data_IF_615800610407
#
_entry.id   IF_615800610407
#
_cell.length_a   1.000
_cell.length_b   1.000
_cell.length_c   1.000
_cell.angle_alpha   90.00
_cell.angle_beta   90.00
_cell.angle_gamma   90.00
#
_symmetry.space_group_name_H-M   'P 1'
#
loop_
_entity.id
_entity.type
_entity.pdbx_description
1 polymer ?
#
# COMPACT_ATOMS: atom_id res chain seq x y z
N UNK A 1 -6.68 15.04 -2.74
CA UNK A 1 -7.57 13.51 -3.48
C UNK A 1 -8.81 13.98 -3.75
N UNK A 2 -9.04 13.64 -5.57
CA UNK A 2 -10.60 13.77 -5.97
C UNK A 2 -11.44 12.34 -5.31
N UNK A 3 -10.74 11.06 -5.56
CA UNK A 3 -10.98 9.89 -4.86
C UNK A 3 -11.17 9.42 -3.59
N UNK A 4 -10.90 10.59 -2.72
CA UNK A 4 -10.91 11.17 -1.01
C UNK A 4 -10.52 9.92 -0.18
N UNK A 5 -9.64 8.87 -0.61
CA UNK A 5 -8.24 8.00 -0.05
C UNK A 5 -6.88 9.25 -0.29
N UNK A 6 -7.14 9.86 1.57
CA UNK A 6 -6.19 10.36 1.76
C UNK A 6 -4.99 10.18 2.30
N UNK A 7 -5.25 8.64 3.31
CA UNK A 7 -4.07 8.21 3.26
C UNK A 7 -4.82 6.34 3.56
N UNK A 8 -3.67 5.17 4.43
CA UNK A 8 -4.29 4.25 5.17
C UNK A 8 -5.62 4.60 6.21
N UNK A 9 -4.97 5.52 6.71
CA UNK A 9 -5.69 6.13 7.78
C UNK A 9 -5.99 7.70 7.44
N UNK A 10 -7.17 8.28 7.91
CA UNK A 10 -7.57 10.11 7.78
C UNK A 10 -8.48 10.14 8.85
N UNK A 11 -8.77 11.08 9.17
CA UNK A 11 -9.87 12.00 10.00
C UNK A 11 -10.98 12.43 9.24
N UNK A 12 -12.05 11.65 9.64
CA UNK A 12 -13.35 12.37 9.05
C UNK A 12 -14.44 12.28 10.28
N UNK A 13 -14.92 13.55 10.01
CA UNK A 13 -15.73 14.33 11.10
C UNK A 13 -14.96 14.37 12.65
N UNK A 14 -14.01 14.46 12.66
CA UNK A 14 -13.32 14.50 13.86
C UNK A 14 -12.53 13.25 14.43
N UNK A 15 -13.12 12.11 13.87
CA UNK A 15 -12.22 10.64 13.99
C UNK A 15 -11.33 9.86 13.00
N UNK A 16 -10.87 9.33 13.55
CA UNK A 16 -10.01 8.55 12.87
C UNK A 16 -10.29 7.21 12.38
N UNK A 17 -10.43 7.20 10.72
CA UNK A 17 -10.88 6.77 9.85
C UNK A 17 -9.69 5.57 9.08
N UNK A 18 -9.72 4.30 9.02
CA UNK A 18 -9.46 3.32 7.71
C UNK A 18 -9.65 3.80 6.99
N UNK A 19 -9.41 3.61 5.62
CA UNK A 19 -9.41 4.04 4.54
C UNK A 19 -10.75 2.91 3.65
N UNK A 20 -10.98 1.71 4.50
CA UNK A 20 -12.19 0.66 3.42
C UNK A 20 -13.10 0.37 4.78
N UNK A 21 -12.87 0.76 6.11
CA UNK A 21 -13.45 0.57 7.11
C UNK A 21 -15.04 0.66 7.12
N UNK A 22 -16.19 0.00 6.82
CA UNK A 22 -17.14 0.47 6.86
C UNK A 22 -18.03 -0.30 7.75
N UNK A 23 -18.80 0.54 8.70
CA UNK A 23 -19.39 -0.87 10.15
C UNK A 23 -20.79 -0.97 10.01
N UNK A 24 -21.34 -0.50 7.89
CA UNK A 24 -22.82 -0.98 7.97
C UNK A 24 -22.52 -2.10 7.66
N UNK A 25 -21.38 -3.07 7.41
CA UNK A 25 -20.94 -4.20 6.65
C UNK A 25 -20.62 -5.26 7.57
N UNK A 26 -20.95 -6.62 7.32
CA UNK A 26 -20.18 -7.76 8.14
C UNK A 26 -19.69 -8.38 7.42
N UNK A 27 -18.49 -9.32 8.20
CA UNK A 27 -17.53 -10.31 7.59
C UNK A 27 -18.68 -11.49 6.97
N UNK A 28 -17.98 -11.85 5.50
CA UNK A 28 -18.46 -13.08 5.18
C UNK A 28 -17.24 -13.87 5.16
N UNK A 29 -17.53 -15.16 5.26
CA UNK A 29 -16.24 -16.31 5.62
C UNK A 29 -15.36 -16.19 6.68
N UNK A 30 -15.65 -15.41 8.09
CA UNK A 30 -15.41 -15.88 9.50
C UNK A 30 -17.01 -15.36 10.39
N UNK A 31 -17.11 -16.17 11.19
CA UNK A 31 -18.49 -15.28 12.26
C UNK A 31 -18.01 -14.47 13.09
N UNK A 32 -18.53 -13.58 13.04
CA UNK A 32 -18.83 -12.30 14.46
C UNK A 32 -17.42 -11.54 14.09
N UNK A 33 -16.52 -11.82 13.17
CA UNK A 33 -14.97 -10.83 12.56
C UNK A 33 -15.28 -9.66 12.38
N UNK A 34 -14.77 -8.38 12.70
CA UNK A 34 -14.43 -7.49 12.20
C UNK A 34 -13.54 -7.19 11.07
N UNK A 35 -13.03 -7.87 10.70
CA UNK A 35 -11.74 -8.15 9.32
C UNK A 35 -12.46 -8.11 8.46
N UNK A 36 -14.18 -8.04 8.15
CA UNK A 36 -14.56 -8.19 7.15
C UNK A 36 -15.65 -7.04 7.16
N UNK A 37 -15.30 -6.26 8.09
CA UNK A 37 -16.27 -4.82 7.98
C UNK A 37 -15.11 -3.84 7.22
N UNK A 38 -15.19 -4.19 5.85
CA UNK A 38 -14.68 -3.19 4.94
C UNK A 38 -14.91 -3.14 3.76
N UNK A 39 -15.17 -1.96 2.81
CA UNK A 39 -15.88 -1.67 1.91
C UNK A 39 -14.96 -1.08 1.05
N UNK A 40 -15.69 -0.12 -0.65
CA UNK A 40 -15.13 0.58 -0.71
C UNK A 40 -16.04 2.34 -0.72
N UNK A 41 -16.44 2.15 0.14
CA UNK A 41 -17.89 3.36 0.57
C UNK A 41 -16.76 4.67 0.85
N UNK A 42 -15.14 5.00 1.25
CA UNK A 42 -14.62 5.79 1.30
C UNK A 42 -13.87 6.64 -0.01
N UNK A 43 -14.22 5.82 -0.98
CA UNK A 43 -13.54 5.55 -2.35
C UNK A 43 -14.81 6.12 -3.23
N UNK A 44 -14.58 8.07 -3.79
CA UNK A 44 -15.75 8.96 -3.61
C UNK A 44 -15.58 8.54 -5.44
N UNK A 45 -15.04 8.18 -6.07
CA UNK A 45 -14.31 8.04 -8.00
C UNK A 45 -14.66 6.70 -8.17
N UNK A 46 -14.89 6.29 -9.35
CA UNK A 46 -15.30 4.88 -10.22
C UNK A 46 -13.59 4.33 -9.98
N UNK A 47 -13.52 3.30 -10.44
CA UNK A 47 -12.19 2.86 -10.92
C UNK A 47 -12.20 2.58 -12.25
N UNK A 48 -10.94 2.32 -12.48
CA UNK A 48 -11.41 1.41 -14.29
C UNK A 48 -12.15 0.11 -14.12
N UNK A 49 -12.08 -0.70 -13.25
CA UNK A 49 -12.52 -1.59 -12.75
C UNK A 49 -14.27 -1.40 -13.31
N UNK A 50 -14.49 -0.24 -12.37
CA UNK A 50 -15.87 0.35 -12.16
C UNK A 50 -16.71 0.39 -14.26
N UNK A 51 -15.57 1.23 -14.25
CA UNK A 51 -15.57 1.84 -16.14
C UNK A 51 -15.88 0.69 -16.70
N UNK A 52 -14.93 -0.20 -17.06
CA UNK A 52 -15.26 -1.32 -17.41
C UNK A 52 -16.21 -2.45 -17.60
N UNK A 53 -16.96 -2.18 -16.26
CA UNK A 53 -18.01 -3.05 -15.80
C UNK A 53 -19.63 -2.00 -16.67
N UNK A 54 -19.59 -0.91 -16.37
CA UNK A 54 -20.55 0.15 -17.08
C UNK A 54 -20.53 0.10 -18.63
N UNK A 55 -19.54 0.30 -19.04
CA UNK A 55 -19.13 -0.23 -20.82
C UNK A 55 -19.57 -1.46 -21.49
N UNK A 56 -19.24 -2.38 -20.08
CA UNK A 56 -19.99 -3.70 -20.83
C UNK A 56 -21.60 -3.90 -20.25
N UNK A 57 -22.14 -3.06 -19.76
CA UNK A 57 -23.64 -3.37 -19.24
C UNK A 57 -23.51 -4.41 -18.15
N UNK A 58 -22.34 -4.39 -17.22
CA UNK A 58 -22.07 -5.20 -16.19
C UNK A 58 -21.90 -6.65 -16.50
N UNK A 59 -21.66 -6.76 -17.62
CA UNK A 59 -21.37 -8.58 -18.69
C UNK A 59 -19.62 -8.90 -17.85
N UNK A 60 -19.09 -7.50 -18.41
CA UNK A 60 -17.15 -7.66 -17.50
C UNK A 60 -17.11 -8.19 -15.95
N UNK A 61 -16.46 -9.48 -15.66
CA UNK A 61 -16.41 -10.07 -14.27
C UNK A 61 -14.82 -9.38 -13.81
N UNK A 62 -14.79 -8.05 -12.83
CA UNK A 62 -14.21 -7.97 -11.77
C UNK A 62 -14.37 -8.41 -10.51
N UNK A 63 -12.80 -9.05 -10.22
CA UNK A 63 -12.39 -9.83 -9.25
C UNK A 63 -10.85 -8.64 -8.55
N UNK A 64 -10.78 -9.09 -7.59
CA UNK A 64 -9.93 -8.21 -6.70
C UNK A 64 -9.58 -8.93 -5.42
N UNK A 65 -8.01 -9.56 -5.92
CA UNK A 65 -7.34 -10.37 -4.34
C UNK A 65 -6.43 -10.07 -3.60
N UNK A 66 -5.89 -9.97 -2.65
CA UNK A 66 -4.99 -9.27 -1.96
C UNK A 66 -4.87 -10.17 -0.74
N UNK A 67 -3.62 -10.17 0.08
CA UNK A 67 -3.50 -10.31 1.62
C UNK A 67 -3.97 -9.12 2.28
N UNK A 68 -4.39 -7.95 2.05
CA UNK A 68 -4.23 -6.60 2.80
C UNK A 68 -6.19 -6.55 2.21
N UNK A 69 -6.92 -5.47 2.54
CA UNK A 69 -8.24 -5.58 2.50
C UNK A 69 -7.96 -4.62 1.41
N UNK A 70 -7.44 -3.28 1.86
CA UNK A 70 -7.43 -2.32 1.08
C UNK A 70 -6.80 -2.47 -0.26
N UNK A 71 -5.81 -3.31 -0.59
CA UNK A 71 -5.15 -3.89 -1.89
C UNK A 71 -6.11 -4.74 -2.51
N UNK A 72 -6.96 -5.53 -2.08
CA UNK A 72 -8.18 -6.16 -2.69
C UNK A 72 -9.29 -5.32 -3.17
N UNK A 73 -9.75 -4.50 -2.77
CA UNK A 73 -11.12 -3.20 -2.62
C UNK A 73 -10.90 -2.35 -3.63
N UNK A 74 -9.78 -1.47 -3.46
CA UNK A 74 -9.79 -0.39 -4.09
C UNK A 74 -9.63 -0.51 -5.27
N UNK A 75 -8.83 -1.40 -5.91
CA UNK A 75 -8.48 -1.48 -7.16
C UNK A 75 -9.63 -2.09 -7.85
N UNK A 76 -10.58 -3.12 -7.50
CA UNK A 76 -11.55 -3.45 -7.77
C UNK A 76 -12.88 -2.39 -7.73
N UNK A 77 -12.99 -1.84 -6.85
CA UNK A 77 -13.80 -0.90 -7.26
C UNK A 77 -15.02 -0.94 -6.47
N UNK A 78 -16.46 -0.22 -6.46
CA UNK A 78 -17.65 0.01 -6.28
C UNK A 78 -18.35 -1.19 -6.96
N UNK A 79 -18.30 -1.81 -8.54
CA UNK A 79 -19.10 -2.69 -8.70
C UNK A 79 -18.47 -4.63 -8.89
N UNK A 80 -17.54 -4.62 -8.49
CA UNK A 80 -16.86 -5.51 -8.85
C UNK A 80 -17.38 -6.82 -7.97
N UNK A 81 -17.22 -7.91 -8.97
CA UNK A 81 -17.95 -9.16 -8.75
C UNK A 81 -18.19 -9.81 -7.27
N UNK A 82 -16.44 -9.82 -6.81
CA UNK A 82 -16.10 -9.62 -5.34
C UNK A 82 -14.76 -9.16 -5.42
N UNK A 83 -14.11 -9.01 -4.18
CA UNK A 83 -12.97 -8.49 -3.48
C UNK A 83 -12.83 -9.33 -2.42
N UNK A 84 -11.53 -10.09 -2.40
CA UNK A 84 -11.17 -11.15 -1.44
C UNK A 84 -10.06 -10.59 -0.61
N UNK A 85 -9.84 -10.97 0.59
CA UNK A 85 -8.79 -10.56 1.39
C UNK A 85 -8.19 -11.65 2.81
N UNK A 86 -7.16 -11.68 3.34
CA UNK A 86 -7.09 -12.51 4.14
C UNK A 86 -7.09 -12.24 5.34
N UNK A 87 -7.92 -13.14 6.45
CA UNK A 87 -8.11 -13.09 7.58
C UNK A 87 -7.27 -13.77 8.33
N UNK A 88 -6.28 -13.19 9.34
CA UNK A 88 -5.17 -13.22 9.82
C UNK A 88 -5.30 -14.86 11.03
N UNK A 89 -6.31 -14.53 11.48
CA UNK A 89 -7.24 -15.50 12.87
C UNK A 89 -7.35 -16.83 11.99
N UNK A 90 -8.02 -16.99 11.05
CA UNK A 90 -9.00 -17.94 10.29
C UNK A 90 -7.69 -18.94 9.61
N UNK A 91 -6.81 -17.28 8.79
CA UNK A 91 -5.73 -18.18 7.63
C UNK A 91 -6.91 -18.38 6.07
N UNK A 92 -8.41 -17.87 6.27
CA UNK A 92 -8.99 -18.04 5.27
C UNK A 92 -9.06 -16.22 4.26
N UNK A 93 -9.09 -17.08 3.09
CA UNK A 93 -9.88 -15.66 2.51
C UNK A 93 -11.70 -15.31 2.95
N UNK A 94 -11.71 -14.11 2.90
CA UNK A 94 -12.97 -13.61 3.45
C UNK A 94 -13.53 -12.40 2.35
N UNK A 95 -14.50 -11.80 2.79
CA UNK A 95 -15.24 -10.73 2.20
C UNK A 95 -16.26 -9.80 2.77
N UNK A 96 -16.92 -9.41 2.51
CA UNK A 96 -18.05 -8.52 3.05
C UNK A 96 -19.35 -8.92 2.42
N UNK A 97 -20.29 -8.43 3.22
CA UNK A 97 -21.86 -8.29 2.90
C UNK A 97 -21.76 -7.09 1.96
N UNK A 98 -20.77 -6.27 1.46
CA UNK A 98 -21.32 -4.78 0.83
C UNK A 98 -21.03 -6.07 -0.92
N UNK A 99 -20.29 -7.00 -0.99
CA UNK A 99 -20.14 -7.68 -2.24
C UNK A 99 -21.20 -9.08 -2.24
N UNK A 100 -21.14 -9.64 -1.07
CA UNK A 100 -21.44 -11.12 -1.40
C UNK A 100 -22.46 -11.01 -0.08
N UNK A 101 -23.43 -12.29 0.04
CA UNK A 101 -24.00 -12.36 1.37
C UNK A 101 -23.27 -13.49 2.00
N UNK A 102 -22.72 -14.41 0.66
CA UNK A 102 -21.63 -16.13 1.21
C UNK A 102 -20.87 -15.86 0.34
N UNK A 103 -19.89 -16.44 0.69
CA UNK A 103 -18.59 -17.06 -0.20
C UNK A 103 -19.06 -18.15 -1.32
N UNK A 104 -18.40 -17.42 -2.68
CA UNK A 104 -18.50 -18.84 -3.38
C UNK A 104 -17.96 -19.93 -3.18
N UNK A 105 -18.55 -21.19 -4.11
CA UNK A 105 -18.44 -21.88 -3.76
C UNK A 105 -16.06 -22.92 -3.66
N UNK A 106 -16.22 -21.66 -4.79
CA UNK A 106 -14.34 -21.64 -5.32
C UNK A 106 -13.88 -21.25 -3.90
N UNK A 107 -14.19 -20.44 -3.28
CA UNK A 107 -14.01 -19.70 -2.33
C UNK A 107 -13.50 -20.50 -1.39
N UNK A 108 -14.94 -21.01 -1.03
CA UNK A 108 -14.93 -22.00 0.01
C UNK A 108 -14.46 -23.42 -0.19
N UNK A 109 -13.82 -23.79 -1.00
CA UNK A 109 -13.11 -25.08 -1.86
C UNK A 109 -11.76 -24.60 -1.72
N UNK A 110 -10.73 -23.70 -2.13
CA UNK A 110 -9.58 -22.57 -1.60
C UNK A 110 -9.70 -22.79 -0.03
N UNK A 111 -10.45 -22.06 0.44
CA UNK A 111 -9.91 -22.28 1.92
C UNK A 111 -9.84 -23.28 2.60
N UNK A 112 -10.84 -24.66 2.13
CA UNK A 112 -11.07 -25.66 3.00
C UNK A 112 -9.24 -26.59 2.54
N UNK A 113 -8.71 -25.77 1.37
CA UNK A 113 -7.52 -26.74 1.59
C UNK A 113 -6.70 -26.26 2.68
N UNK A 114 -7.12 -25.14 3.37
CA UNK A 114 -5.70 -24.96 4.78
C UNK A 114 -4.79 -24.32 4.37
N UNK A 115 -4.08 -23.98 3.29
CA UNK A 115 -2.72 -23.67 2.65
C UNK A 115 -1.87 -23.03 2.98
N UNK A 116 -2.86 -21.65 3.94
CA UNK A 116 -2.34 -20.96 5.03
C UNK A 116 -1.10 -21.70 5.93
N UNK A 117 -1.67 -22.84 6.45
CA UNK A 117 -1.01 -23.31 7.38
C UNK A 117 0.22 -24.74 7.18
N UNK A 118 -0.29 -25.42 5.51
CA UNK A 118 0.67 -26.22 4.84
C UNK A 118 2.08 -25.44 4.11
N UNK A 119 1.57 -24.30 3.98
CA UNK A 119 2.86 -23.00 3.30
C UNK A 119 3.68 -22.81 4.50
N UNK A 120 3.52 -22.59 5.57
CA UNK A 120 4.44 -21.72 6.68
C UNK A 120 4.25 -23.70 7.49
N UNK A 121 4.46 -24.84 7.13
CA UNK A 121 4.72 -25.88 7.58
C UNK A 121 5.86 -26.16 7.01
N UNK A 122 6.49 -25.66 5.55
CA UNK A 122 7.68 -25.98 5.16
C UNK A 122 8.76 -25.74 5.69
N UNK A 123 8.92 -24.21 6.32
CA UNK A 123 9.72 -23.29 6.72
C UNK A 123 10.18 -22.27 5.51
N UNK A 124 10.92 -21.49 5.98
CA UNK A 124 11.47 -20.71 4.86
C UNK A 124 12.90 -21.00 4.91
N UNK A 125 13.68 -21.55 3.73
CA UNK A 125 14.67 -22.07 3.51
C UNK A 125 15.06 -21.00 1.82
N UNK A 126 16.63 -20.37 1.62
CA UNK A 126 16.89 -20.07 0.91
C UNK A 126 16.80 -20.69 -0.74
N UNK A 127 15.99 -19.64 -1.84
CA UNK A 127 15.67 -20.98 -2.73
C UNK A 127 16.67 -21.14 -3.55
N UNK A 128 18.47 -20.35 -3.37
CA UNK A 128 19.46 -20.79 -3.93
C UNK A 128 20.49 -21.06 -2.61
N UNK A 129 21.67 -21.41 -3.00
CA UNK A 129 22.98 -20.88 -2.15
C UNK A 129 23.13 -19.66 -1.75
N UNK A 130 23.33 -19.18 -0.47
CA UNK A 130 23.11 -17.84 -0.15
C UNK A 130 24.59 -17.17 -0.45
N UNK A 131 25.12 -18.16 -1.08
CA UNK A 131 26.67 -17.03 -1.62
C UNK A 131 26.37 -16.36 -3.00
N UNK A 132 24.99 -17.34 -3.63
CA UNK A 132 24.58 -16.42 -5.00
C UNK A 132 24.19 -15.29 -5.14
N UNK A 133 23.83 -15.33 -3.45
CA UNK A 133 22.70 -13.74 -3.32
C UNK A 133 23.93 -12.42 -3.46
N UNK A 134 23.86 -11.67 -4.52
CA UNK A 134 24.87 -10.75 -5.23
C UNK A 134 24.02 -9.13 -4.42
N UNK A 135 23.06 -9.02 -4.28
CA UNK A 135 22.04 -8.07 -3.74
C UNK A 135 21.72 -7.54 -2.53
N UNK A 136 21.71 -8.41 -1.67
CA UNK A 136 21.89 -8.47 -0.36
C UNK A 136 23.06 -7.81 0.73
N UNK A 137 22.93 -7.57 1.96
CA UNK A 137 24.08 -8.05 3.15
C UNK A 137 23.74 -9.51 3.53
N UNK A 138 25.34 -9.32 4.41
CA UNK A 138 24.84 -10.52 4.81
C UNK A 138 23.91 -11.09 6.04
N UNK A 139 23.53 -11.89 5.53
CA UNK A 139 21.89 -13.03 6.47
C UNK A 139 21.69 -12.92 8.00
N UNK A 140 22.99 -12.67 8.60
CA UNK A 140 22.79 -12.19 10.37
C UNK A 140 23.44 -10.69 10.01
N UNK A 141 22.49 -9.57 10.32
CA UNK A 141 23.03 -8.24 10.70
C UNK A 141 22.13 -7.82 11.45
N UNK A 142 21.98 -6.40 12.18
CA UNK A 142 21.48 -5.76 12.98
C UNK A 142 20.28 -4.94 12.71
N UNK A 143 20.61 -5.14 11.06
CA UNK A 143 19.38 -4.59 10.29
C UNK A 143 17.48 -4.84 10.66
N UNK A 144 17.97 -6.36 10.92
CA UNK A 144 16.64 -6.72 10.40
C UNK A 144 15.97 -7.01 11.74
N UNK A 145 14.36 -6.99 11.86
CA UNK A 145 13.75 -6.85 12.61
C UNK A 145 13.21 -8.58 13.33
N UNK A 146 14.04 -8.57 14.58
CA UNK A 146 13.91 -10.34 15.20
C UNK A 146 12.92 -10.44 14.81
N UNK A 147 12.16 -11.98 15.41
CA UNK A 147 11.14 -12.60 15.72
C UNK A 147 10.96 -12.61 17.55
N UNK A 148 9.63 -12.75 18.13
CA UNK A 148 9.32 -12.98 19.31
C UNK A 148 9.27 -11.40 19.67
N UNK A 149 8.65 -12.00 21.56
CA UNK A 149 8.31 -10.24 21.79
C UNK A 149 9.82 -9.71 22.43
N UNK A 150 10.89 -10.81 22.69
CA UNK A 150 11.79 -10.02 23.08
C UNK A 150 12.81 -10.65 22.11
N UNK A 151 12.72 -10.68 20.92
CA UNK A 151 13.79 -11.00 19.17
C UNK A 151 14.21 -12.14 19.80
N UNK A 152 13.70 -13.15 20.41
CA UNK A 152 14.70 -14.35 20.97
C UNK A 152 14.63 -15.50 19.50
N UNK A 153 14.23 -15.06 18.31
CA UNK A 153 14.53 -16.07 17.18
C UNK A 153 14.93 -14.41 16.24
N UNK A 154 16.50 -15.07 15.69
CA UNK A 154 17.27 -14.14 14.58
C UNK A 154 16.13 -14.13 13.54
N UNK A 155 16.56 -12.96 12.48
CA UNK A 155 15.70 -12.84 11.34
C UNK A 155 17.00 -13.50 10.37
N UNK A 156 16.80 -14.68 10.18
CA UNK A 156 18.05 -15.12 9.24
C UNK A 156 17.31 -16.75 8.62
N UNK A 157 17.83 -16.70 7.36
CA UNK A 157 17.61 -18.15 7.00
C UNK A 157 18.51 -19.80 7.28
N UNK A 158 18.04 -20.74 7.20
CA UNK A 158 16.27 -20.63 7.16
C UNK A 158 15.77 -20.37 8.44
N UNK A 159 14.53 -19.86 8.27
CA UNK A 159 13.20 -19.34 9.09
C UNK A 159 12.71 -20.62 9.51
N UNK A 160 12.40 -20.87 10.38
CA UNK A 160 11.05 -21.88 11.16
C UNK A 160 9.76 -21.42 11.42
N UNK A 161 9.31 -21.63 10.19
CA UNK A 161 7.94 -20.82 10.04
C UNK A 161 7.18 -21.17 10.62
N UNK A 162 6.92 -22.81 10.73
CA UNK A 162 5.55 -23.57 11.41
C UNK A 162 5.73 -23.03 12.87
N UNK A 163 7.43 -23.35 13.57
CA UNK A 163 7.55 -22.72 15.03
C UNK A 163 7.02 -20.91 14.95
N UNK A 164 7.15 -20.45 14.38
CA UNK A 164 6.50 -18.84 13.95
C UNK A 164 5.13 -18.99 14.70
N UNK A 165 4.34 -19.74 13.42
CA UNK A 165 3.02 -19.87 13.23
C UNK A 165 2.47 -20.08 14.39
N UNK A 166 3.05 -21.14 15.62
CA UNK A 166 2.51 -21.67 16.82
C UNK A 166 2.29 -20.18 18.00
N UNK A 167 3.83 -19.55 18.09
CA UNK A 167 3.75 -18.06 18.68
C UNK A 167 3.06 -17.42 18.18
N UNK A 168 3.10 -16.56 16.82
CA UNK A 168 2.63 -15.61 16.33
C UNK A 168 1.58 -15.52 15.36
N UNK A 169 0.93 -16.78 15.32
CA UNK A 169 -0.75 -17.13 14.55
C UNK A 169 -0.36 -17.06 12.91
N UNK A 170 -1.31 -17.29 12.19
CA UNK A 170 -1.54 -17.13 10.75
C UNK A 170 -0.80 -16.33 10.01
N UNK A 171 -0.81 -15.01 10.62
CA UNK A 171 -0.13 -13.95 10.42
C UNK A 171 1.11 -13.85 9.57
N UNK A 172 2.01 -14.73 10.01
CA UNK A 172 3.32 -14.50 9.81
C UNK A 172 3.61 -15.23 8.54
N UNK A 173 2.83 -15.28 7.39
CA UNK A 173 2.58 -16.02 5.95
C UNK A 173 2.88 -14.22 5.14
N UNK A 174 2.34 -13.36 5.83
CA UNK A 174 2.44 -11.78 5.45
C UNK A 174 3.94 -11.51 4.98
N UNK A 175 4.55 -11.70 6.06
CA UNK A 175 6.41 -11.58 6.38
C UNK A 175 6.95 -12.87 5.74
N UNK A 176 6.48 -13.75 4.86
CA UNK A 176 7.47 -14.29 4.26
C UNK A 176 6.91 -14.72 2.44
N UNK A 177 7.81 -15.25 2.05
CA UNK A 177 7.41 -15.24 0.32
C UNK A 177 6.23 -16.40 0.55
N UNK A 178 5.38 -16.96 0.88
CA UNK A 178 4.30 -17.68 1.07
C UNK A 178 3.56 -16.93 0.72
N UNK A 179 3.18 -15.70 1.47
CA UNK A 179 1.86 -14.40 0.85
C UNK A 179 1.90 -14.32 -0.51
N UNK A 180 2.95 -14.59 -1.07
CA UNK A 180 2.71 -14.15 -2.33
C UNK A 180 2.58 -15.55 -3.43
N UNK A 181 2.89 -16.68 -2.78
CA UNK A 181 2.20 -17.99 -3.36
C UNK A 181 0.97 -17.92 -2.94
N UNK A 182 0.37 -17.60 -2.12
CA UNK A 182 -1.16 -17.92 -1.82
C UNK A 182 -1.96 -17.12 -3.07
N UNK A 183 -1.62 -15.90 -2.94
CA UNK A 183 -2.08 -14.63 -4.09
C UNK A 183 -2.20 -15.07 -5.12
N UNK A 184 -1.00 -15.92 -5.90
CA UNK A 184 -1.25 -16.42 -6.95
C UNK A 184 -1.95 -17.99 -7.50
N UNK A 185 -2.23 -18.72 -6.35
CA UNK A 185 -3.00 -20.03 -5.89
C UNK A 185 -4.41 -19.45 -6.19
N UNK A 186 -4.88 -18.51 -5.41
CA UNK A 186 -5.89 -18.03 -5.12
C UNK A 186 -6.36 -16.69 -6.50
N UNK A 187 -5.50 -16.26 -6.98
CA UNK A 187 -5.65 -15.79 -8.81
C UNK A 187 -6.40 -16.93 -9.49
N UNK A 188 -5.48 -17.77 -9.67
CA UNK A 188 -5.72 -19.03 -10.44
C UNK A 188 -6.76 -19.85 -10.10
N UNK A 189 -7.45 -19.59 -8.90
CA UNK A 189 -8.65 -19.97 -8.38
C UNK A 189 -9.63 -19.50 -8.46
N UNK A 190 -9.62 -18.16 -8.68
CA UNK A 190 -10.51 -16.97 -9.32
C UNK A 190 -11.02 -17.38 -10.59
N UNK A 191 -9.79 -17.47 -11.59
CA UNK A 191 -9.55 -17.33 -12.54
C UNK A 191 -10.85 -18.28 -13.70
N UNK A 192 -10.32 -20.12 -12.52
CA UNK A 192 -11.02 -21.06 -12.85
C UNK A 192 -12.83 -20.70 -12.47
N UNK A 193 -12.79 -20.32 -11.10
CA UNK A 193 -14.21 -20.31 -10.65
C UNK A 193 -15.13 -19.45 -11.23
N UNK A 194 -14.41 -18.17 -11.42
CA UNK A 194 -15.41 -17.19 -12.34
C UNK A 194 -15.17 -17.38 -13.40
N UNK A 195 -14.75 -18.35 -14.32
CA UNK A 195 -14.38 -18.29 -15.75
C UNK A 195 -14.02 -17.09 -16.73
N UNK A 196 -13.09 -16.34 -15.44
CA UNK A 196 -12.14 -15.26 -16.46
C UNK A 196 -11.36 -15.40 -17.71
N UNK A 197 -11.89 -14.61 -18.77
CA UNK A 197 -11.34 -14.71 -20.29
C UNK A 197 -11.98 -15.60 -20.87
N UNK A 198 -12.78 -16.27 -20.45
CA UNK A 198 -14.01 -17.37 -21.42
C UNK A 198 -15.34 -16.69 -22.16
N UNK A 199 -15.30 -15.34 -21.88
CA UNK A 199 -16.41 -14.91 -22.08
C UNK A 199 -16.31 -13.57 -23.60
N UNK A 200 -17.46 -12.88 -24.03
CA UNK A 200 -16.97 -12.26 -25.41
C UNK A 200 -16.35 -10.52 -24.56
N UNK A 201 -16.42 -10.56 -23.71
CA UNK A 201 -16.34 -9.15 -22.81
C UNK A 201 -14.66 -9.35 -21.94
N UNK A 202 -14.45 -8.31 -22.00
CA UNK A 202 -12.76 -8.29 -21.20
C UNK A 202 -13.26 -8.16 -19.57
N UNK A 203 -12.39 -9.37 -18.77
CA UNK A 203 -12.20 -9.06 -17.59
C UNK A 203 -11.33 -8.96 -17.19
N UNK A 204 -11.47 -8.56 -15.74
CA UNK A 204 -10.33 -7.97 -14.91
C UNK A 204 -10.35 -8.76 -13.87
N UNK A 205 -8.96 -8.49 -13.17
CA UNK A 205 -8.44 -9.13 -12.11
C UNK A 205 -7.25 -8.41 -11.76
N UNK A 206 -7.51 -7.60 -10.16
CA UNK A 206 -6.46 -7.02 -9.24
C UNK A 206 -5.93 -7.75 -8.16
N UNK A 207 -4.45 -7.91 -8.76
CA UNK A 207 -3.69 -8.84 -7.39
C UNK A 207 -2.67 -7.52 -7.05
N UNK A 208 -2.63 -8.36 -5.51
CA UNK A 208 -1.55 -7.58 -4.61
C UNK A 208 -0.61 -8.50 -4.18
N UNK A 209 0.33 -8.56 -4.58
CA UNK A 209 1.20 -8.88 -3.96
C UNK A 209 2.45 -8.92 -3.14
N UNK A 210 1.24 -8.43 -1.46
CA UNK A 210 1.84 -7.66 -0.03
C UNK A 210 2.81 -7.72 0.26
N UNK A 211 3.29 -9.41 -0.03
CA UNK A 211 3.80 -9.93 1.25
C UNK A 211 6.16 -9.50 0.72
N UNK A 212 5.30 -8.81 -0.17
CA UNK A 212 7.00 -8.24 -0.54
C UNK A 212 7.48 -7.12 0.15
N UNK A 213 6.16 -6.35 0.41
CA UNK A 213 5.92 -4.98 1.57
C UNK A 213 6.57 -5.03 2.64
N UNK A 214 6.31 -7.00 3.58
CA UNK A 214 5.78 -6.77 4.69
C UNK A 214 7.44 -7.26 5.28
N UNK A 215 7.73 -8.12 4.28
CA UNK A 215 9.48 -8.76 4.30
C UNK A 215 10.27 -7.31 4.43
N UNK A 216 9.97 -6.11 3.28
CA UNK A 216 11.04 -4.77 3.46
C UNK A 216 10.26 -4.28 4.89
N UNK A 217 9.68 -3.73 5.57
CA UNK A 217 9.21 -3.73 6.75
C UNK A 217 10.20 -4.17 7.71
N UNK A 218 10.06 -5.55 7.40
CA UNK A 218 10.72 -6.36 9.03
C UNK A 218 12.20 -6.59 8.55
N UNK A 219 12.61 -6.87 7.77
CA UNK A 219 13.78 -7.12 7.28
C UNK A 219 14.91 -5.88 6.29
N UNK A 220 14.44 -5.20 5.52
CA UNK A 220 14.77 -3.86 4.74
C UNK A 220 15.28 -4.21 3.71
N UNK A 221 15.41 -3.44 2.86
CA UNK A 221 15.55 -3.19 1.33
C UNK A 221 16.78 -4.11 1.14
N UNK A 222 17.63 -4.37 1.59
CA UNK A 222 18.82 -5.06 1.52
C UNK A 222 19.56 -6.59 1.73
N UNK A 223 17.96 -6.78 2.94
CA UNK A 223 18.48 -8.36 3.36
C UNK A 223 17.98 -9.42 2.34
N UNK A 224 18.49 -10.50 2.68
CA UNK A 224 18.47 -12.00 2.28
C UNK A 224 17.26 -12.42 1.84
N UNK A 225 16.39 -12.04 2.96
CA UNK A 225 15.19 -12.27 3.13
C UNK A 225 14.20 -11.49 1.84
N UNK A 226 15.01 -10.33 1.61
CA UNK A 226 13.89 -9.51 0.19
C UNK A 226 14.40 -9.65 -1.35
N UNK A 227 15.88 -10.38 -0.87
CA UNK A 227 16.04 -10.99 -2.48
C UNK A 227 15.99 -12.11 -2.78
N UNK A 228 15.70 -13.03 -1.84
CA UNK A 228 14.93 -14.30 -1.94
C UNK A 228 13.56 -14.49 -2.44
N UNK A 229 12.75 -13.48 -1.57
CA UNK A 229 11.32 -13.11 -1.77
C UNK A 229 11.08 -12.79 -3.31
N UNK A 230 11.94 -11.94 -3.52
CA UNK A 230 11.92 -11.74 -5.30
C UNK A 230 12.18 -12.50 -6.62
N UNK A 231 13.18 -13.30 -6.20
CA UNK A 231 13.68 -14.15 -6.66
C UNK A 231 12.37 -15.18 -6.88
N UNK A 232 12.15 -15.41 -5.70
CA UNK A 232 10.25 -16.43 -5.66
C UNK A 232 9.24 -15.52 -6.77
N UNK A 233 9.50 -14.62 -6.64
CA UNK A 233 8.56 -13.65 -7.08
C UNK A 233 8.41 -14.15 -8.29
N UNK A 234 9.65 -14.04 -9.03
CA UNK A 234 10.33 -13.36 -10.49
C UNK A 234 9.46 -15.20 -11.47
N UNK A 235 9.97 -16.37 -10.47
CA UNK A 235 9.62 -17.75 -10.40
C UNK A 235 8.22 -17.77 -10.86
N UNK A 236 7.39 -17.26 -9.64
CA UNK A 236 5.71 -17.69 -9.38
C UNK A 236 5.14 -16.82 -10.87
N UNK A 237 5.82 -15.48 -10.99
CA UNK A 237 5.23 -14.66 -11.88
C UNK A 237 5.47 -15.20 -13.33
N UNK A 238 6.61 -16.32 -13.71
CA UNK A 238 6.69 -16.81 -15.06
C UNK A 238 5.89 -17.95 -15.03
N UNK A 239 5.54 -18.52 -13.95
CA UNK A 239 4.38 -19.57 -13.61
C UNK A 239 3.48 -19.62 -14.11
N UNK A 240 2.65 -18.06 -13.44
CA UNK A 240 1.92 -17.59 -13.54
C UNK A 240 1.19 -17.14 -14.61
N UNK A 241 2.43 -16.62 -15.65
CA UNK A 241 2.19 -15.88 -17.16
C UNK A 241 1.80 -17.44 -18.20
N UNK A 242 2.77 -18.31 -17.59
CA UNK A 242 2.68 -19.48 -18.77
C UNK A 242 1.50 -19.71 -18.33
N UNK A 243 0.85 -20.10 -17.39
CA UNK A 243 -0.36 -20.28 -16.95
C UNK A 243 -1.60 -19.74 -17.50
N UNK A 244 -1.45 -18.46 -18.03
CA UNK A 244 -2.95 -17.40 -18.49
C UNK A 244 -2.68 -17.79 -19.73
N UNK A 245 -1.09 -17.80 -20.43
CA UNK A 245 -1.05 -18.35 -21.98
C UNK A 245 -1.61 -19.31 -22.32
N UNK A 246 -0.97 -20.47 -21.50
CA UNK A 246 -2.83 -21.73 -21.65
C UNK A 246 -3.77 -21.55 -21.74
N UNK A 247 -4.64 -21.06 -21.11
CA UNK A 247 -5.85 -20.76 -20.44
C UNK A 247 -6.55 -19.46 -20.88
N UNK A 248 -6.46 -18.85 -21.57
CA UNK A 248 -6.77 -17.64 -22.44
C UNK A 248 -5.90 -17.26 -23.62
N UNK A 249 -4.76 -18.12 -23.93
CA UNK A 249 -3.89 -17.93 -25.24
C UNK A 249 -2.79 -16.51 -24.91
N UNK A 250 -1.68 -16.37 -25.92
CA UNK A 250 -0.84 -15.32 -25.61
C UNK A 250 -1.30 -14.27 -25.90
N UNK A 251 -2.69 -13.53 -26.85
CA UNK A 251 -3.19 -12.91 -27.60
C UNK A 251 -4.21 -12.27 -26.55
N UNK A 252 -4.55 -13.62 -25.31
CA UNK A 252 -6.17 -13.24 -24.84
C UNK A 252 -5.66 -12.12 -23.66
N UNK A 253 -4.63 -11.97 -23.60
CA UNK A 253 -4.65 -10.79 -21.76
C UNK A 253 -3.77 -10.16 -22.15
N UNK A 254 -4.07 -8.65 -21.70
CA UNK A 254 -2.95 -7.49 -21.00
C UNK A 254 -2.84 -7.92 -19.58
N UNK A 255 -1.40 -7.69 -19.38
CA UNK A 255 -0.36 -7.83 -18.03
C UNK A 255 0.04 -6.32 -17.74
N UNK A 256 -0.19 -5.83 -16.84
CA UNK A 256 0.68 -4.81 -16.17
C UNK A 256 1.05 -5.20 -14.37
N UNK A 257 2.34 -5.27 -14.43
CA UNK A 257 3.15 -4.98 -13.60
C UNK A 257 3.29 -3.75 -12.99
N UNK A 258 3.47 -3.24 -11.53
CA UNK A 258 2.94 -1.83 -10.91
C UNK A 258 3.88 -2.36 -9.27
N UNK A 259 3.96 -1.14 -8.84
CA UNK A 259 4.09 -1.05 -7.28
C UNK A 259 3.30 -0.01 -6.69
N UNK A 260 2.72 0.27 -5.19
CA UNK A 260 2.09 1.26 -4.84
C UNK A 260 2.84 2.16 -4.59
N UNK A 261 4.06 1.59 -3.81
CA UNK A 261 5.63 2.43 -3.55
C UNK A 261 6.93 1.57 -3.51
N UNK A 262 8.00 2.52 -3.84
CA UNK A 262 9.13 1.68 -3.20
C UNK A 262 9.15 1.78 -1.25
N UNK A 263 10.87 1.57 -1.22
CA UNK A 263 11.32 1.72 0.46
C UNK A 263 12.38 2.42 0.87
N UNK A 264 12.50 3.19 1.79
CA UNK A 264 13.80 3.81 2.20
C UNK A 264 14.53 2.50 2.88
N UNK A 265 16.04 2.45 2.45
CA UNK A 265 16.88 1.94 3.29
C UNK A 265 16.94 1.62 4.93
N UNK A 266 16.97 0.52 5.97
CA UNK A 266 17.22 0.89 7.33
C UNK A 266 18.07 2.12 7.72
N UNK A 267 17.78 2.78 8.40
CA UNK A 267 18.82 4.02 9.30
C UNK A 267 20.16 3.46 9.95
N UNK A 268 19.92 2.10 10.28
CA UNK A 268 21.20 1.44 10.93
C UNK A 268 22.42 0.98 9.54
N UNK A 269 21.49 0.59 8.62
CA UNK A 269 22.49 0.54 7.75
C UNK A 269 22.92 2.27 6.65
N UNK A 270 22.01 2.64 6.50
CA UNK A 270 22.27 3.80 6.34
C UNK A 270 23.38 4.71 7.30
N UNK A 271 23.37 4.32 8.59
CA UNK A 271 24.29 4.98 9.29
C UNK A 271 25.99 4.43 9.47
N UNK A 272 26.02 3.01 9.01
CA UNK A 272 27.24 2.30 8.81
C UNK A 272 27.78 2.89 7.62
N UNK A 273 26.77 2.69 6.43
CA UNK A 273 27.52 2.94 5.17
C UNK A 273 27.34 4.96 4.65
N UNK A 274 27.36 5.50 5.85
CA UNK A 274 27.52 7.19 6.05
C UNK A 274 26.70 7.50 5.19
N UNK A 275 25.72 7.06 5.00
CA UNK A 275 24.23 7.71 4.12
C UNK A 275 23.51 8.55 5.43
N UNK A 276 23.45 10.08 4.45
CA UNK A 276 23.03 10.63 5.59
C UNK A 276 21.29 9.94 5.81
N UNK A 277 20.62 10.58 6.89
CA UNK A 277 19.35 9.86 7.55
C UNK A 277 19.27 9.48 8.63
N UNK A 278 18.04 9.91 9.63
CA UNK A 278 18.16 8.92 10.78
C UNK A 278 16.79 9.03 10.93
N UNK A 279 15.82 8.50 12.09
CA UNK A 279 14.57 8.34 12.40
C UNK A 279 13.66 9.89 13.35
N UNK A 280 12.98 10.39 11.82
CA UNK A 280 11.92 11.58 11.90
C UNK A 280 11.19 11.11 13.50
N UNK A 281 11.31 12.00 14.38
CA UNK A 281 10.75 11.23 16.30
C UNK A 281 9.38 11.79 16.27
N UNK A 282 8.05 11.04 15.96
CA UNK A 282 6.75 11.67 15.96
C UNK A 282 6.86 12.36 17.33
N UNK A 283 6.89 11.40 18.46
CA UNK A 283 7.19 11.80 19.63
C UNK A 283 7.90 13.73 20.17
N UNK A 284 8.72 13.83 19.62
CA UNK A 284 9.25 15.07 19.55
C UNK A 284 8.56 16.07 18.97
N UNK A 285 8.17 15.63 17.30
CA UNK A 285 7.30 15.81 16.65
C UNK A 285 5.72 16.87 17.43
N UNK A 286 5.41 15.66 18.32
CA UNK A 286 3.95 16.21 18.94
C UNK A 286 4.70 17.02 19.85
N UNK A 287 5.88 17.31 20.82
CA UNK A 287 5.78 18.02 21.86
C UNK A 287 6.07 19.52 21.14
N UNK A 288 6.69 19.68 20.09
CA UNK A 288 7.07 20.71 19.33
C UNK A 288 5.60 21.37 18.94
N UNK A 289 4.54 21.03 18.40
CA UNK A 289 3.29 21.35 17.87
C UNK A 289 2.94 21.30 18.93
N UNK A 290 2.68 20.99 20.22
CA UNK A 290 1.86 21.09 21.29
C UNK A 290 2.40 22.39 21.76
N UNK A 291 3.73 22.62 22.01
CA UNK A 291 4.07 23.57 22.97
C UNK A 291 4.19 24.95 21.95
N UNK A 292 3.92 24.77 20.58
CA UNK A 292 3.99 26.00 19.46
C UNK A 292 2.64 26.56 19.71
N UNK A 293 1.47 25.47 19.58
CA UNK A 293 0.23 26.15 19.90
C UNK A 293 0.06 26.74 21.24
N UNK A 294 0.24 26.04 22.00
CA UNK A 294 -0.03 27.09 23.19
C UNK A 294 0.85 28.07 23.27
N UNK A 295 2.06 27.96 23.08
CA UNK A 295 2.27 29.93 23.08
C UNK A 295 1.80 30.20 21.85
N UNK A 296 1.44 30.32 20.80
CA UNK A 296 0.64 30.75 20.19
C UNK A 296 -1.09 31.39 20.64
N UNK A 297 -1.65 30.31 21.12
CA UNK A 297 -2.90 30.76 21.89
C UNK A 297 -2.52 31.67 23.32
N UNK A 298 -1.63 31.27 23.95
CA UNK A 298 -1.20 31.84 25.12
C UNK A 298 -2.17 30.94 26.57
N UNK A 299 -2.04 29.70 26.14
CA UNK A 299 -3.14 29.39 27.08
C UNK A 299 -3.27 27.13 26.73
N UNK A 300 -3.42 26.50 27.65
CA UNK A 300 -3.35 25.09 28.22
C UNK A 300 -4.52 24.86 27.26
N UNK A 301 -5.28 25.35 26.36
CA UNK A 301 -6.14 25.16 25.56
C UNK A 301 -5.45 23.70 24.55
N UNK A 302 -6.15 22.41 24.36
CA UNK A 302 -5.75 21.63 23.07
C UNK A 302 -6.22 21.93 22.07
N UNK A 303 -5.85 21.94 21.15
CA UNK A 303 -6.56 22.76 19.73
C UNK A 303 -5.72 21.38 18.54
N UNK A 304 -4.98 20.58 19.06
CA UNK A 304 -4.28 19.62 18.09
C UNK A 304 -4.44 18.15 18.17
N UNK A 305 -5.34 17.58 16.81
CA UNK A 305 -6.21 16.47 17.32
C UNK A 305 -5.04 15.43 17.61
N UNK A 306 -4.05 15.34 16.17
CA UNK A 306 -3.42 15.04 15.51
C UNK A 306 -2.15 14.71 15.10
N UNK A 307 -0.92 14.29 15.09
CA UNK A 307 0.39 14.09 14.31
C UNK A 307 0.36 12.63 13.79
N UNK A 308 0.00 12.49 12.73
CA UNK A 308 0.32 11.10 12.17
C UNK A 308 0.49 11.36 10.61
N UNK A 309 1.46 10.65 9.48
CA UNK A 309 1.45 10.16 8.11
C UNK A 309 1.95 11.85 7.89
N UNK A 310 2.63 12.25 8.44
CA UNK A 310 3.54 13.62 8.10
C UNK A 310 2.51 14.70 8.18
N UNK A 311 1.40 14.61 8.50
CA UNK A 311 0.60 15.88 8.81
C UNK A 311 -0.37 16.40 10.12
N UNK A 312 -0.23 17.29 10.34
CA UNK A 312 -0.97 18.03 11.64
C UNK A 312 -2.49 18.25 11.44
N UNK A 313 -3.09 17.28 12.36
CA UNK A 313 -4.81 17.69 12.41
C UNK A 313 -5.10 18.64 13.79
N UNK A 314 -6.06 19.73 13.17
CA UNK A 314 -6.52 20.37 14.49
C UNK A 314 -7.86 20.06 15.01
N UNK A 315 -8.24 20.10 16.30
CA UNK A 315 -9.88 20.44 16.50
C UNK A 315 -10.72 21.44 16.38
N UNK A 316 -11.04 21.77 14.57
CA UNK A 316 -12.20 22.93 14.00
C UNK A 316 -12.79 23.29 14.70
N UNK A 317 -13.50 22.47 15.46
CA UNK A 317 -14.69 22.82 16.33
C UNK A 317 -14.15 24.09 17.64
N UNK A 318 -12.70 23.66 18.52
CA UNK A 318 -12.34 24.05 19.22
C UNK A 318 -11.55 25.54 19.02
N UNK A 319 -11.00 25.45 17.47
CA UNK A 319 -10.87 26.48 17.62
C UNK A 319 -11.67 27.97 17.39
N UNK A 320 -12.58 27.52 16.67
CA UNK A 320 -14.02 28.32 16.47
C UNK A 320 -14.34 28.86 17.93
N UNK A 321 -14.23 27.64 18.72
CA UNK A 321 -14.99 28.47 20.37
C UNK A 321 -13.92 29.22 20.76
N UNK A 322 -12.56 29.10 20.42
CA UNK A 322 -11.40 30.22 21.19
C UNK A 322 -11.00 31.46 20.23
N UNK A 323 -12.25 31.43 18.78
CA UNK A 323 -11.95 32.21 18.05
C UNK A 323 -10.30 32.72 17.43
N UNK A 324 -9.26 31.85 17.60
CA UNK A 324 -8.28 31.49 16.55
C UNK A 324 -8.33 31.56 15.39
N UNK A 325 -7.43 32.62 14.82
CA UNK A 325 -6.73 32.51 13.57
C UNK A 325 -6.06 30.92 13.17
N UNK A 326 -6.83 30.61 12.52
CA UNK A 326 -5.96 29.27 12.27
C UNK A 326 -4.84 29.53 11.32
N UNK A 327 -4.68 30.28 10.28
CA UNK A 327 -3.25 30.09 9.63
C UNK A 327 -2.30 30.67 10.15
N UNK A 328 -2.80 31.91 10.76
CA UNK A 328 -1.55 32.00 11.64
C UNK A 328 -1.08 31.14 12.83
N UNK A 329 -1.64 30.34 13.36
CA UNK A 329 -1.36 29.27 14.25
C UNK A 329 -0.94 28.18 13.35
N UNK A 330 -1.03 27.77 12.23
CA UNK A 330 -0.17 26.80 11.21
C UNK A 330 0.83 27.44 11.21
N UNK A 331 0.88 28.51 10.64
CA UNK A 331 2.52 29.30 10.04
C UNK A 331 2.91 29.08 11.65
N UNK A 332 2.91 29.54 12.46
CA UNK A 332 3.61 29.43 13.39
C UNK A 332 3.83 28.21 14.14
N UNK A 333 3.03 26.87 13.99
CA UNK A 333 3.45 25.21 14.14
C UNK A 333 4.51 24.94 13.57
N UNK A 334 4.25 25.63 11.54
CA UNK A 334 5.40 25.05 11.04
C UNK A 334 6.45 25.81 10.77
N UNK A 335 6.66 26.69 11.08
CA UNK A 335 7.75 27.57 12.21
C UNK A 335 8.45 26.58 12.74
N UNK A 336 7.99 26.55 13.61
CA UNK A 336 8.76 26.08 14.90
C UNK A 336 9.08 24.53 15.04
N UNK A 337 8.71 23.25 14.22
CA UNK A 337 8.62 22.55 13.30
C UNK A 337 9.89 22.37 12.62
N UNK A 338 10.03 23.46 11.60
CA UNK A 338 10.89 23.25 10.34
C UNK A 338 12.26 23.91 11.37
N UNK A 339 12.08 24.63 12.59
CA UNK A 339 13.03 25.62 13.56
C UNK A 339 14.14 24.38 14.29
N UNK A 340 12.90 23.69 14.92
CA UNK A 340 13.09 22.58 15.90
C UNK A 340 13.21 21.50 15.83
N UNK A 341 13.06 20.72 14.96
CA UNK A 341 12.97 19.35 14.44
C UNK A 341 13.63 18.79 13.58
N UNK A 342 15.06 18.13 13.67
CA UNK A 342 15.67 17.65 12.83
C UNK A 342 15.30 16.59 11.64
N UNK A 343 15.94 17.16 10.56
CA UNK A 343 15.04 16.00 9.04
C UNK A 343 13.98 16.55 8.89
N UNK A 344 13.70 17.70 9.09
CA UNK A 344 12.43 18.70 8.35
C UNK A 344 12.76 19.29 7.28
N UNK A 345 12.64 18.97 6.06
CA UNK A 345 12.77 20.07 4.99
C UNK A 345 11.95 21.09 4.93
N UNK A 346 10.53 20.51 5.31
CA UNK A 346 9.46 21.88 5.27
C UNK A 346 8.46 21.29 5.65
N UNK A 347 8.08 22.44 6.62
CA UNK A 347 6.94 21.96 7.07
C UNK A 347 5.82 23.23 6.33
N UNK A 348 4.60 22.63 6.35
CA UNK A 348 3.73 23.73 5.14
C UNK A 348 2.15 23.70 5.40
N UNK A 349 1.63 25.17 5.63
CA UNK A 349 -0.08 24.71 5.97
C UNK A 349 -0.65 24.49 4.79
N UNK A 350 -1.53 23.68 4.64
CA UNK A 350 -2.18 23.06 3.47
C UNK A 350 -2.93 24.41 2.75
N UNK A 351 -3.30 25.65 3.20
CA UNK A 351 -3.45 26.85 2.46
C UNK A 351 -2.53 27.47 1.53
N UNK A 352 -1.31 27.33 2.06
CA UNK A 352 -0.14 28.19 1.65
C UNK A 352 0.67 27.29 0.75
N UNK A 353 0.59 25.67 0.22
CA UNK A 353 1.25 25.09 -0.49
C UNK A 353 1.23 25.71 -1.99
N UNK A 354 0.33 26.10 -2.30
CA UNK A 354 0.39 26.30 -4.04
C UNK A 354 1.43 26.80 -4.26
N UNK A 355 1.01 28.20 -3.35
CA UNK A 355 2.49 29.50 -3.25
C UNK A 355 3.76 28.87 -2.59
N UNK A 356 3.70 28.09 -1.64
CA UNK A 356 5.16 27.72 -1.03
C UNK A 356 6.59 27.58 -2.00
N UNK A 357 7.82 28.11 -1.98
CA UNK A 357 8.54 27.64 -2.10
C UNK A 357 9.53 26.41 -2.02
N UNK A 358 8.91 25.29 -2.86
CA UNK A 358 9.07 24.43 -2.00
C UNK A 358 9.45 23.46 -3.88
N UNK A 359 10.12 22.28 -4.09
CA UNK A 359 10.15 21.30 -5.66
C UNK A 359 8.72 21.62 -6.67
N UNK A 360 8.58 21.64 -7.17
CA UNK A 360 7.06 21.18 -7.94
C UNK A 360 6.77 19.85 -8.19
N UNK A 361 7.01 18.59 -7.63
CA UNK A 361 7.23 17.69 -7.76
C UNK A 361 6.51 17.34 -6.19
N UNK A 362 6.78 17.36 -5.04
CA UNK A 362 6.26 17.77 -3.61
C UNK A 362 5.24 18.61 -3.59
N UNK A 363 5.05 19.79 -4.31
CA UNK A 363 4.07 20.49 -4.49
C UNK A 363 2.78 19.60 -5.09
N UNK A 364 3.26 19.52 -6.35
CA UNK A 364 2.11 18.12 -7.17
C UNK A 364 1.32 17.66 -6.29
N UNK A 365 2.21 16.53 -5.83
CA UNK A 365 1.97 15.07 -5.05
C UNK A 365 0.87 15.68 -3.47
N UNK A 366 1.19 16.96 -2.80
CA UNK A 366 0.58 17.04 -2.13
C UNK A 366 -1.10 17.85 -2.11
N UNK A 367 -0.70 18.77 -3.59
CA UNK A 367 -2.11 19.22 -4.12
C UNK A 367 -3.20 18.20 -4.34
N UNK A 368 -2.38 17.04 -5.05
CA UNK A 368 -2.90 15.80 -6.19
C UNK A 368 -3.64 14.86 -4.48
N UNK A 369 -2.85 14.89 -3.12
CA UNK A 369 -3.31 13.98 -2.07
C UNK A 369 -4.09 14.79 -1.01
N UNK A 370 -4.05 16.25 -1.43
CA UNK A 370 -5.24 17.02 -0.65
C UNK A 370 -6.48 16.64 -0.82
N UNK A 371 -7.66 15.87 0.48
CA UNK A 371 -8.82 16.36 0.29
C UNK A 371 -9.15 17.17 1.93
N UNK A 372 -10.13 18.19 1.68
CA UNK A 372 -10.60 18.79 2.57
C UNK A 372 -11.09 18.05 3.34
N UNK A 373 -11.25 17.78 4.96
CA UNK A 373 -11.96 17.00 5.95
C UNK A 373 -11.51 15.91 6.18
N UNK A 374 -10.53 15.33 4.95
CA UNK A 374 -9.75 14.08 5.55
C UNK A 374 -8.33 14.22 5.56
N UNK A 375 -7.50 15.01 4.96
CA UNK A 375 -6.30 15.94 5.18
C UNK A 375 -5.63 16.56 6.25
N UNK A 376 -4.76 16.45 6.95
CA UNK A 376 -4.27 17.35 7.82
C UNK A 376 -4.41 18.59 7.02
N UNK A 377 -3.99 19.77 8.74
CA UNK A 377 -3.99 21.27 7.94
C UNK A 377 -2.34 21.63 7.71
N UNK A 378 -1.27 20.71 7.81
CA UNK A 378 -0.45 21.05 7.69
C UNK A 378 0.39 19.84 6.96
N UNK A 379 1.49 19.99 6.52
CA UNK A 379 2.08 18.70 5.76
C UNK A 379 3.74 18.94 6.33
N UNK A 380 4.23 17.97 6.62
CA UNK A 380 5.56 17.78 7.17
C UNK A 380 6.64 17.12 6.31
N UNK A 381 7.27 17.37 5.52
CA UNK A 381 8.04 17.45 4.50
C UNK A 381 9.86 16.95 5.10
N UNK A 382 10.06 15.30 5.29
CA UNK A 382 11.39 15.15 5.63
C UNK A 382 12.44 15.18 4.73
N UNK A 383 13.53 15.93 5.05
CA UNK A 383 14.92 15.54 4.59
C UNK A 383 14.55 14.07 3.59
N UNK A 384 15.36 13.73 2.74
CA UNK A 384 16.04 12.72 1.81
C UNK A 384 16.82 11.46 3.37
N UNK A 385 16.12 10.35 3.27
CA UNK A 385 16.76 9.57 4.16
C UNK A 385 16.25 9.68 5.59
N UNK A 386 15.31 10.91 5.83
CA UNK A 386 14.74 10.75 7.40
C UNK A 386 12.92 10.01 7.23
N UNK A 387 12.83 9.28 8.33
CA UNK A 387 11.41 8.83 8.60
C UNK A 387 11.13 8.36 9.25
N UNK A 388 9.89 8.32 9.93
CA UNK A 388 9.36 8.02 11.10
C UNK A 388 9.51 6.58 11.44
N UNK A 389 9.91 6.24 11.90
CA UNK A 389 10.57 4.64 12.56
C UNK A 389 10.88 4.66 14.30
N UNK A 390 9.56 4.83 14.95
CA UNK A 390 10.05 4.34 16.40
C UNK A 390 11.24 5.25 17.08
N UNK A 391 11.18 5.05 18.52
CA UNK A 391 12.13 5.42 19.58
C UNK A 391 13.50 4.83 19.17
N UNK A 392 13.75 3.13 18.58
CA UNK A 392 14.89 2.64 19.48
C UNK A 392 16.07 2.98 19.04
N UNK A 393 17.15 3.31 19.34
CA UNK A 393 18.69 3.90 19.00
C UNK A 393 18.98 2.86 18.08
N UNK A 394 18.36 2.22 17.66
CA UNK A 394 19.14 0.74 16.48
C UNK A 394 17.99 0.65 15.87
N UNK A 395 17.03 1.42 15.08
CA UNK A 395 16.18 1.24 14.35
C UNK A 395 16.50 -0.03 13.22
N UNK A 396 15.36 -1.12 13.41
CA UNK A 396 15.43 -2.24 12.71
C UNK A 396 14.27 -2.19 11.52
N UNK A 397 14.56 -3.08 10.16
CA UNK A 397 13.62 -3.07 9.08
C UNK A 397 13.32 -2.03 8.69
N UNK A 398 12.82 -1.42 7.68
CA UNK A 398 12.56 -0.19 6.66
C UNK A 398 10.95 0.25 6.55
N UNK A 399 10.46 1.42 6.35
CA UNK A 399 9.25 1.62 5.92
C UNK A 399 9.58 2.86 4.69
N UNK A 400 8.22 3.27 4.98
CA UNK A 400 7.78 4.14 3.52
C UNK A 400 7.32 5.37 3.24
N UNK A 401 6.06 6.08 2.54
CA UNK A 401 5.60 7.22 3.02
C UNK A 401 6.13 8.42 3.00
N UNK A 402 7.08 8.70 2.41
CA UNK A 402 7.94 10.27 1.75
C UNK A 402 7.71 10.67 0.41
N UNK A 403 8.56 11.78 0.47
CA UNK A 403 8.51 12.04 -0.95
C UNK A 403 9.94 11.92 -1.71
N UNK A 404 10.91 11.13 -0.98
CA UNK A 404 12.09 11.25 -1.66
C UNK A 404 11.80 9.84 -3.09
N UNK A 405 12.93 9.97 -3.74
CA UNK A 405 12.86 8.97 -5.02
C UNK A 405 12.89 7.83 -5.05
N UNK A 406 13.86 7.32 -3.57
CA UNK A 406 13.84 6.00 -3.11
C UNK A 406 12.30 4.96 -2.77
N UNK A 407 11.30 6.08 -2.09
CA UNK A 407 9.78 5.72 -1.98
C UNK A 407 8.90 5.95 -3.04
N UNK A 408 9.49 6.55 -4.04
CA UNK A 408 8.85 6.92 -5.55
C UNK A 408 8.49 6.34 -6.90
N UNK A 409 10.05 5.97 -6.97
CA UNK A 409 10.72 5.55 -8.18
C UNK A 409 9.88 4.42 -8.32
N UNK A 410 9.19 3.24 -8.65
CA UNK A 410 7.91 2.45 -8.55
C UNK A 410 8.52 1.65 -10.49
N UNK A 411 8.42 0.43 -10.55
CA UNK A 411 8.01 -0.47 -11.89
C UNK A 411 7.03 -0.04 -12.85
N UNK A 412 6.87 -0.12 -14.15
CA UNK A 412 5.64 0.30 -14.17
C UNK A 412 5.90 -1.20 -15.74
N UNK A 413 5.09 -2.12 -15.94
CA UNK A 413 5.56 -2.84 -17.44
C UNK A 413 3.91 -2.89 -17.26
N UNK A 414 3.87 -3.16 -19.01
CA UNK A 414 2.44 -3.62 -19.87
C UNK A 414 3.26 -4.88 -20.79
N UNK A 415 2.31 -6.04 -20.53
CA UNK A 415 2.53 -6.83 -21.47
C UNK A 415 1.29 -7.34 -22.02
N UNK A 416 1.28 -8.30 -23.82
CA UNK A 416 0.69 -8.87 -24.37
C UNK A 416 -0.36 -8.13 -25.02
N UNK A 417 -1.93 -8.06 -25.09
CA UNK A 417 -2.77 -7.51 -26.29
C UNK A 417 -2.35 -6.22 -26.48
N UNK A 418 -2.17 -6.07 -27.88
CA UNK A 418 -1.97 -4.32 -28.00
C UNK A 418 -0.83 -3.20 -27.52
N UNK A 419 0.28 -4.29 -27.15
CA UNK A 419 0.97 -3.49 -26.54
C UNK A 419 2.57 -3.43 -27.38
N UNK A 420 3.14 -2.44 -27.71
CA UNK A 420 4.42 -2.39 -28.96
C UNK A 420 5.42 -2.79 -27.45
N UNK A 421 6.32 -3.72 -28.16
CA UNK A 421 7.40 -3.64 -27.36
C UNK A 421 8.60 -2.58 -27.53
N UNK A 422 9.21 -2.89 -26.51
CA UNK A 422 9.95 -1.16 -25.81
C UNK A 422 9.94 -0.53 -24.98
N UNK A 423 10.97 0.20 -24.68
CA UNK A 423 11.30 1.25 -23.19
C UNK A 423 10.73 2.79 -23.34
N UNK A 424 10.30 3.02 -22.38
CA UNK A 424 10.08 4.84 -22.59
C UNK A 424 10.87 5.55 -21.39
N UNK A 425 11.46 5.92 -22.06
CA UNK A 425 12.82 7.03 -21.01
C UNK A 425 11.42 8.27 -20.26
N UNK A 426 11.03 8.82 -20.58
CA UNK A 426 9.93 9.81 -20.04
C UNK A 426 9.49 9.82 -19.20
N UNK A 427 9.52 10.26 -18.07
CA UNK A 427 8.46 10.21 -16.53
C UNK A 427 7.07 10.23 -16.88
N UNK A 428 6.32 9.25 -16.38
CA UNK A 428 5.50 8.73 -16.04
C UNK A 428 4.81 8.03 -14.74
N UNK A 429 3.17 8.59 -14.74
CA UNK A 429 2.95 8.28 -12.97
C UNK A 429 1.78 7.08 -12.76
N UNK A 430 2.02 6.75 -11.85
CA UNK A 430 0.94 6.05 -11.26
C UNK A 430 -0.46 6.58 -11.51
N UNK A 431 -1.26 7.53 -11.77
CA UNK A 431 -1.85 7.69 -12.52
C UNK A 431 -2.39 8.05 -13.73
N UNK A 432 -1.35 7.34 -14.46
CA UNK A 432 -1.32 7.81 -15.92
C UNK A 432 -1.60 5.91 -16.23
N UNK A 433 -1.75 5.03 -15.56
CA UNK A 433 -2.24 3.52 -15.83
C UNK A 433 -3.66 3.25 -15.77
N UNK A 434 -4.55 3.89 -15.41
CA UNK A 434 -6.05 4.22 -15.32
C UNK A 434 -6.31 5.09 -16.29
N UNK A 435 -5.78 5.95 -17.35
CA UNK A 435 -6.14 6.40 -18.41
C UNK A 435 -5.46 5.60 -19.32
N UNK A 436 -4.42 4.74 -19.36
CA UNK A 436 -3.78 3.97 -20.01
C UNK A 436 -4.83 2.72 -20.60
N UNK A 437 -5.38 2.33 -19.52
CA UNK A 437 -6.07 0.84 -19.37
C UNK A 437 -7.75 1.75 -19.64
N UNK A 438 -7.83 2.90 -20.15
CA UNK A 438 -9.55 3.69 -20.61
C UNK A 438 -9.41 3.63 -22.02
N UNK A 439 -8.18 4.24 -22.41
CA UNK A 439 -7.97 4.07 -24.03
C UNK A 439 -8.09 2.62 -24.38
N UNK A 440 -6.65 1.85 -24.03
CA UNK A 440 -6.89 0.48 -24.45
C UNK A 440 -8.25 -0.40 -24.57
N UNK A 441 -9.33 0.09 -23.43
CA UNK A 441 -10.42 -0.76 -23.12
C UNK A 441 -11.56 -0.11 -24.02
N UNK A 442 -11.22 0.79 -24.65
CA UNK A 442 -12.02 2.09 -24.82
C UNK A 442 -13.16 2.57 -24.11
N UNK A 443 -13.01 2.08 -22.98
CA UNK A 443 -14.10 2.95 -21.59
C UNK A 443 -13.97 4.11 -21.68
N UNK A 444 -14.78 5.08 -20.85
CA UNK A 444 -14.67 6.13 -19.99
C UNK A 444 -13.65 6.18 -19.15
N UNK A 445 -13.02 7.27 -18.59
CA UNK A 445 -12.13 7.31 -17.71
C UNK A 445 -12.89 7.15 -16.46
N UNK A 446 -12.02 6.27 -15.33
CA UNK A 446 -12.70 7.01 -13.96
C UNK A 446 -13.19 8.06 -13.64
N UNK A 447 -14.07 8.84 -12.98
CA UNK A 447 -14.54 9.89 -12.75
C UNK A 447 -13.50 10.94 -11.74
N UNK A 448 -12.61 10.44 -11.40
CA UNK A 448 -11.18 11.14 -10.60
C UNK A 448 -10.28 11.36 -11.01
N UNK A 449 -10.21 10.42 -12.44
CA UNK A 449 -8.89 10.19 -13.09
C UNK A 449 -8.22 11.46 -13.51
N UNK A 450 -6.79 11.77 -13.31
CA UNK A 450 -6.21 13.22 -13.43
C UNK A 450 -4.99 12.62 -14.68
N UNK A 451 -4.56 11.40 -14.86
CA UNK A 451 -4.00 11.08 -15.35
C UNK A 451 -4.17 11.11 -17.21
N UNK A 452 -2.54 10.80 -17.83
CA UNK A 452 -2.88 10.67 -19.32
C UNK A 452 -2.49 9.49 -19.51
N UNK A 453 -2.92 9.06 -20.81
CA UNK A 453 -2.48 7.37 -21.58
C UNK A 453 -1.12 7.20 -21.79
N UNK A 454 -0.48 5.99 -21.20
CA UNK A 454 0.71 6.42 -22.61
C UNK A 454 0.82 5.84 -23.80
N UNK A 455 0.62 6.46 -24.68
CA UNK A 455 -0.10 6.32 -25.98
C UNK A 455 1.43 5.40 -26.65
N UNK A 456 2.51 6.03 -26.18
CA UNK A 456 3.77 5.02 -27.15
C UNK A 456 3.90 4.01 -26.53
N UNK A 457 2.62 3.18 -25.72
CA UNK A 457 2.91 2.11 -24.87
C UNK A 457 1.71 1.13 -25.89
N UNK A 458 0.89 2.10 -26.99
CA UNK A 458 0.05 1.06 -27.68
C UNK A 458 0.96 0.52 -29.32
N UNK A 459 0.28 -0.23 -29.87
CA UNK A 459 0.65 -1.21 -31.33
C UNK A 459 -0.01 -0.10 -32.31
N UNK A 460 0.69 0.26 -33.39
CA UNK A 460 -0.37 1.08 -34.10
C UNK A 460 -0.89 -0.19 -35.06
N UNK A 461 -1.81 -0.18 -34.73
CA UNK A 461 -3.03 -1.31 -36.03
C UNK A 461 -3.26 -0.36 -37.36
#
# INVERSE_FOLDING_TARGET
SIHGIAGNDFYKDGKPIYCTQDTLVASVGVPNGKSGQMSPRNLLTTTIADELRIATNFRSKTIGIAIKDRASILPAGHTTNGAYWLDDASGNFITSTYYRTELPDWVKKFNARGRVKELLSQGWKALYDLKTYRESTADKTDYEQPWGKKGEVPATLPLDTKALMKTNGLGVIRTTPFGNTLIFEMAKAAIEGEHLGEGKETDFLAMSLSATDYIGHRYGTFAVETEDAYLRLDRELAFFLSYLGRKVGEAGYLFILTADHAAAHNLTFNRDHKIPGEALRSDIARSIIDSAARAFIGSEAKVVQAYFNYQVFFDDARLDALNIDRLALQRAISKALKDKLPGVAYAIPAADVVNAPIPEAIKTRIINGYRKGRSGDIFVVPDPGWYSKGSAETPRGTTHGVWSPYDTHIPLIFMGKSIRSGHLYRETYITDIAATLAALLKTQYPSGCIGHPITEAFDED
#
